data_IF_300524128025
#
_entry.id   IF_300524128025
#
_cell.length_a   1.000
_cell.length_b   1.000
_cell.length_c   1.000
_cell.angle_alpha   90.00
_cell.angle_beta   90.00
_cell.angle_gamma   90.00
#
_symmetry.space_group_name_H-M   'P 1'
#
loop_
_entity.id
_entity.type
_entity.pdbx_description
1 polymer ?
#
# COMPACT_ATOMS: atom_id res chain seq x y z
N UNK A 1 21.01 -12.02 16.53
CA UNK A 1 21.33 -11.38 17.80
C UNK A 1 19.50 -11.38 17.77
N UNK A 2 19.25 -11.34 19.15
CA UNK A 2 17.59 -11.04 19.75
C UNK A 2 16.90 -9.99 19.64
N UNK A 3 15.54 -9.42 19.44
CA UNK A 3 15.08 -8.47 19.90
C UNK A 3 15.38 -7.59 21.02
N UNK A 4 15.70 -8.38 21.95
CA UNK A 4 15.59 -7.80 23.63
C UNK A 4 16.97 -7.10 23.48
N UNK A 5 18.11 -8.05 22.99
CA UNK A 5 19.50 -7.69 23.17
C UNK A 5 19.67 -6.01 22.65
N UNK A 6 18.87 -5.79 21.35
CA UNK A 6 19.02 -4.62 20.67
C UNK A 6 18.75 -3.20 21.84
N UNK A 7 20.10 -2.41 21.82
CA UNK A 7 20.36 -1.17 22.08
C UNK A 7 19.98 -0.26 21.27
N UNK A 8 20.80 -0.23 20.23
CA UNK A 8 20.37 0.66 19.03
C UNK A 8 19.83 0.10 17.67
N UNK A 9 19.51 0.61 16.71
CA UNK A 9 19.51 0.11 15.86
C UNK A 9 19.78 1.56 14.54
N UNK A 10 20.44 1.09 13.08
CA UNK A 10 20.89 1.99 12.28
C UNK A 10 20.30 1.45 11.07
N UNK A 11 19.68 2.72 10.38
CA UNK A 11 18.80 2.44 9.47
C UNK A 11 19.84 2.98 7.97
N UNK A 12 19.73 2.58 6.71
CA UNK A 12 20.36 2.44 5.69
C UNK A 12 19.33 2.56 4.59
N UNK A 13 18.67 3.50 3.89
CA UNK A 13 17.76 4.10 3.57
C UNK A 13 16.30 4.54 4.76
N UNK A 14 16.61 5.53 5.23
CA UNK A 14 15.49 5.47 6.66
C UNK A 14 14.31 6.26 6.05
N UNK A 15 14.25 7.08 4.94
CA UNK A 15 13.01 7.56 4.25
C UNK A 15 11.99 6.89 3.23
N UNK A 16 11.94 5.83 3.09
CA UNK A 16 11.07 4.66 2.65
C UNK A 16 10.24 4.37 3.29
N UNK A 17 8.72 4.23 2.92
CA UNK A 17 7.86 4.55 4.04
C UNK A 17 7.52 2.98 4.91
N UNK A 18 7.99 1.72 4.45
CA UNK A 18 8.04 0.71 5.33
C UNK A 18 9.38 0.47 6.29
N UNK A 19 10.23 1.48 6.47
CA UNK A 19 11.37 1.95 6.57
C UNK A 19 10.91 3.04 7.74
N UNK A 20 10.50 3.82 7.73
CA UNK A 20 9.97 4.43 8.22
C UNK A 20 9.15 3.74 9.87
N UNK A 21 7.96 3.27 9.11
CA UNK A 21 7.19 1.93 10.51
C UNK A 21 8.00 1.44 11.31
N UNK A 22 8.89 0.82 10.70
CA UNK A 22 9.81 0.20 11.51
C UNK A 22 11.07 1.04 12.98
N UNK A 23 10.84 2.31 12.01
CA UNK A 23 11.93 3.01 12.48
C UNK A 23 11.28 3.48 13.80
N UNK A 24 9.45 3.84 13.52
CA UNK A 24 9.18 4.14 14.79
C UNK A 24 8.65 3.29 15.49
N UNK A 25 8.97 1.88 15.25
CA UNK A 25 8.31 0.36 15.94
C UNK A 25 9.68 1.17 17.17
N UNK A 26 11.14 0.93 16.51
CA UNK A 26 12.28 0.84 17.76
C UNK A 26 12.34 2.10 18.88
N UNK A 27 12.09 3.38 17.93
CA UNK A 27 11.89 4.87 18.61
C UNK A 27 10.66 4.11 19.75
N UNK A 28 9.79 3.95 19.81
CA UNK A 28 8.63 3.75 20.77
C UNK A 28 9.00 2.81 22.09
N UNK A 29 10.04 1.89 21.35
CA UNK A 29 10.74 0.98 22.58
C UNK A 29 12.21 1.68 23.02
N UNK A 30 12.12 2.77 22.96
CA UNK A 30 12.92 4.11 23.65
C UNK A 30 14.45 3.42 23.28
N UNK A 31 15.16 3.03 22.02
CA UNK A 31 16.06 2.42 21.43
C UNK A 31 16.47 4.02 20.81
N UNK A 32 17.77 4.10 20.90
CA UNK A 32 18.45 4.99 19.89
C UNK A 32 18.43 4.17 18.54
N UNK A 33 18.09 5.38 17.64
CA UNK A 33 17.81 4.92 15.99
C UNK A 33 17.85 6.10 15.64
N UNK A 34 18.93 5.59 14.47
CA UNK A 34 19.43 6.68 13.90
C UNK A 34 19.71 5.91 12.55
N UNK A 35 20.15 6.94 11.34
CA UNK A 35 20.51 6.38 9.67
C UNK A 35 20.73 7.15 8.58
N UNK A 36 20.68 6.76 7.65
CA UNK A 36 20.99 7.60 6.60
C UNK A 36 20.04 7.53 5.48
N UNK A 37 19.77 8.63 4.99
CA UNK A 37 18.72 8.79 3.50
C UNK A 37 19.45 9.80 2.59
N UNK A 38 19.30 9.04 0.96
CA UNK A 38 20.06 10.53 0.35
C UNK A 38 19.16 11.50 0.25
N UNK A 39 17.55 11.66 0.57
CA UNK A 39 17.12 12.97 0.26
C UNK A 39 16.24 13.28 1.33
N UNK A 40 15.86 14.43 1.90
CA UNK A 40 14.79 14.91 2.97
C UNK A 40 13.66 14.80 2.40
N UNK A 41 12.82 14.66 3.13
CA UNK A 41 11.58 14.60 2.99
C UNK A 41 10.45 15.06 3.71
N UNK A 42 9.37 15.03 3.85
CA UNK A 42 8.52 15.19 4.75
C UNK A 42 9.08 14.28 6.11
N UNK A 43 9.02 12.88 5.63
CA UNK A 43 8.76 11.62 6.29
C UNK A 43 9.85 11.34 6.89
N UNK A 44 11.28 12.21 6.53
CA UNK A 44 12.11 11.66 7.32
C UNK A 44 12.51 13.07 7.98
N UNK A 45 11.64 13.96 7.99
CA UNK A 45 11.76 15.42 8.65
C UNK A 45 10.69 14.97 9.87
N UNK A 46 9.63 13.92 9.87
CA UNK A 46 8.48 13.77 11.29
C UNK A 46 9.73 12.56 11.66
N UNK A 47 10.35 11.67 11.83
CA UNK A 47 11.27 10.85 11.98
C UNK A 47 12.51 11.10 12.77
N UNK A 48 12.62 12.62 12.47
CA UNK A 48 13.78 13.79 13.40
C UNK A 48 12.96 13.98 14.38
N UNK A 49 11.83 14.80 14.47
CA UNK A 49 10.68 15.14 15.46
C UNK A 49 10.87 13.85 16.30
N UNK A 50 10.42 13.09 16.11
CA UNK A 50 10.47 12.00 16.84
C UNK A 50 11.24 11.43 17.23
N UNK A 51 12.70 11.70 17.04
CA UNK A 51 13.86 11.69 17.61
C UNK A 51 14.90 10.83 17.43
N UNK A 52 14.56 10.59 15.64
CA UNK A 52 15.41 10.07 15.05
C UNK A 52 16.87 10.76 14.88
N UNK A 53 18.20 10.20 14.39
CA UNK A 53 18.74 11.04 14.18
C UNK A 53 19.21 10.39 12.73
N UNK A 54 18.83 11.41 11.94
CA UNK A 54 19.36 11.09 10.09
C UNK A 54 20.19 12.37 9.33
N UNK A 55 20.95 11.62 8.83
CA UNK A 55 22.04 11.99 8.06
C UNK A 55 21.55 12.03 6.16
N UNK A 56 22.14 12.99 5.38
CA UNK A 56 21.94 12.92 4.38
C UNK A 56 23.05 12.92 3.20
N UNK A 57 24.32 12.63 3.61
CA UNK A 57 25.37 12.43 2.93
C UNK A 57 25.85 11.04 3.17
N UNK A 58 26.39 10.44 2.54
CA UNK A 58 27.14 9.51 2.62
C UNK A 58 28.45 9.14 3.11
N UNK A 59 28.26 8.68 4.63
CA UNK A 59 29.61 9.31 5.51
C UNK A 59 29.62 8.34 7.04
N UNK A 60 30.55 7.72 6.96
CA UNK A 60 30.83 6.82 8.03
C UNK A 60 31.14 7.23 9.34
N UNK A 61 31.58 8.82 9.08
CA UNK A 61 32.06 9.34 10.53
C UNK A 61 30.56 9.82 11.23
N UNK A 62 29.73 10.15 10.78
CA UNK A 62 28.11 10.55 10.93
C UNK A 62 27.35 9.51 11.54
N UNK A 63 27.97 8.12 10.95
CA UNK A 63 27.38 6.98 12.25
C UNK A 63 27.83 7.53 13.76
N UNK A 64 26.09 7.31 14.56
CA UNK A 64 26.47 8.13 15.94
C UNK A 64 27.27 6.84 16.76
N UNK A 65 27.97 7.40 17.76
CA UNK A 65 28.43 6.80 18.84
C UNK A 65 27.95 5.14 19.14
N UNK A 66 26.38 5.52 19.86
CA UNK A 66 25.81 3.80 20.71
C UNK A 66 25.45 3.22 19.23
N UNK A 67 25.42 3.61 18.03
CA UNK A 67 25.70 2.76 16.85
C UNK A 67 26.58 1.98 16.34
N UNK A 68 27.82 1.99 16.79
CA UNK A 68 28.54 1.33 17.04
C UNK A 68 29.51 0.55 17.61
N UNK A 69 28.66 0.42 18.61
CA UNK A 69 28.40 -1.30 19.69
C UNK A 69 27.62 -2.17 18.43
N UNK A 70 29.10 -3.04 18.30
CA UNK A 70 28.18 -4.24 17.24
C UNK A 70 27.70 -5.09 18.14
N UNK A 71 27.71 -5.16 19.37
CA UNK A 71 26.84 -6.57 19.90
C UNK A 71 25.75 -6.08 20.46
N UNK A 72 25.18 -4.94 20.50
CA UNK A 72 23.64 -4.32 20.50
C UNK A 72 23.33 -3.51 19.24
N UNK A 73 23.87 -3.28 18.58
CA UNK A 73 23.26 -2.96 17.09
C UNK A 73 22.81 -3.54 15.92
N UNK A 74 21.57 -3.33 15.51
CA UNK A 74 20.97 -4.05 14.48
C UNK A 74 21.20 -2.98 13.48
N UNK A 75 21.83 -3.15 12.11
CA UNK A 75 21.71 -2.58 10.78
C UNK A 75 20.88 -2.71 10.12
N UNK A 76 19.61 -1.99 9.62
CA UNK A 76 18.74 -2.52 9.15
C UNK A 76 18.67 -1.67 7.52
N UNK A 77 18.50 -2.54 6.28
CA UNK A 77 18.87 -1.49 4.90
C UNK A 77 17.17 -2.44 4.22
N UNK A 78 17.53 -1.44 3.35
CA UNK A 78 16.38 -1.66 2.01
C UNK A 78 17.46 -2.05 0.63
N UNK A 79 16.62 -3.30 -0.41
CA UNK A 79 16.86 -3.62 -1.52
C UNK A 79 17.62 -2.11 -2.19
N UNK A 80 17.04 -1.21 -1.99
CA UNK A 80 17.15 0.02 -3.38
C UNK A 80 18.84 0.20 -2.63
N UNK A 81 19.48 0.11 -1.86
CA UNK A 81 20.63 0.67 -1.50
C UNK A 81 21.66 -0.37 -1.91
N UNK A 82 22.65 0.73 -2.57
CA UNK A 82 23.42 -0.71 -3.27
C UNK A 82 24.77 -1.35 -2.84
N UNK A 83 25.08 -2.13 -2.77
CA UNK A 83 26.23 -2.92 -1.74
C UNK A 83 27.23 -2.46 -1.91
N UNK A 84 27.79 -0.99 -2.34
CA UNK A 84 29.08 -0.20 -2.72
C UNK A 84 28.94 0.78 -1.74
N UNK A 85 27.48 0.99 -1.29
CA UNK A 85 27.58 2.24 0.06
C UNK A 85 28.47 2.02 0.96
N UNK A 86 29.01 3.30 1.39
CA UNK A 86 30.15 3.36 1.90
C UNK A 86 29.66 3.07 3.14
N UNK A 87 28.76 2.93 4.25
CA UNK A 87 28.23 2.77 5.55
C UNK A 87 28.03 1.44 5.35
N UNK A 88 26.74 1.00 4.70
CA UNK A 88 27.03 -0.54 4.54
C UNK A 88 27.81 -1.45 4.65
N UNK A 89 28.90 -1.14 3.91
CA UNK A 89 30.27 -1.79 3.49
C UNK A 89 30.94 -2.06 4.72
N UNK A 90 31.07 -0.30 5.54
CA UNK A 90 31.72 -0.52 6.82
C UNK A 90 30.89 -1.57 7.87
N UNK A 91 29.48 -1.05 8.29
CA UNK A 91 29.05 -1.92 9.12
C UNK A 91 29.40 -3.36 8.48
N UNK A 92 29.40 -4.08 7.50
CA UNK A 92 30.13 -5.06 7.13
C UNK A 92 31.25 -5.83 7.29
N UNK A 93 32.34 -5.24 6.94
CA UNK A 93 33.55 -4.93 7.38
C UNK A 93 34.04 -5.45 9.11
N UNK A 94 32.82 -4.87 9.45
CA UNK A 94 33.03 -4.86 11.14
C UNK A 94 32.37 -5.35 12.18
N UNK A 95 32.04 -6.75 11.25
CA UNK A 95 30.61 -7.60 11.33
C UNK A 95 29.78 -7.55 12.13
N UNK A 96 28.53 -6.47 12.16
CA UNK A 96 27.49 -5.99 12.39
C UNK A 96 26.49 -6.90 11.94
N UNK A 97 25.52 -7.06 13.03
CA UNK A 97 24.14 -7.94 12.38
C UNK A 97 23.30 -7.25 11.39
N UNK A 98 23.34 -7.17 10.51
CA UNK A 98 22.95 -6.43 9.46
C UNK A 98 21.47 -7.53 8.83
N UNK A 99 20.34 -7.00 8.78
CA UNK A 99 19.09 -7.46 8.40
C UNK A 99 18.58 -6.85 7.15
N UNK A 100 17.74 -7.06 6.05
CA UNK A 100 16.91 -6.56 5.26
C UNK A 100 15.82 -6.19 6.41
N UNK A 101 15.36 -5.41 5.82
CA UNK A 101 13.41 -5.03 6.56
C UNK A 101 12.73 -6.34 6.54
N UNK A 102 12.35 -6.81 5.52
CA UNK A 102 11.39 -8.35 5.70
C UNK A 102 12.19 -9.61 6.44
N UNK A 103 13.21 -9.11 7.11
CA UNK A 103 14.14 -10.12 7.70
C UNK A 103 13.20 -10.09 9.85
N UNK A 104 13.75 -8.05 9.47
CA UNK A 104 13.19 -8.00 10.67
C UNK A 104 11.85 -8.04 10.86
N UNK A 105 11.09 -7.70 10.42
CA UNK A 105 9.22 -8.52 10.38
C UNK A 105 9.14 -9.87 10.32
N UNK A 106 9.90 -11.10 9.95
CA UNK A 106 9.88 -11.69 10.54
C UNK A 106 10.36 -12.44 10.95
N UNK A 107 11.08 -11.60 12.12
CA UNK A 107 11.45 -12.05 13.62
C UNK A 107 10.02 -11.38 14.51
N UNK A 108 9.51 -10.06 14.02
CA UNK A 108 8.44 -9.88 14.86
C UNK A 108 7.30 -11.34 14.45
N UNK A 109 7.03 -11.65 13.14
CA UNK A 109 6.01 -12.61 12.86
C UNK A 109 6.33 -13.94 13.63
N UNK A 110 7.18 -13.82 14.22
CA UNK A 110 8.01 -15.34 15.09
C UNK A 110 7.64 -15.10 16.83
N UNK A 111 7.48 -14.07 16.91
CA UNK A 111 7.09 -13.86 18.46
C UNK A 111 6.32 -13.30 18.75
N UNK A 112 5.19 -12.72 17.44
CA UNK A 112 3.80 -11.99 17.63
C UNK A 112 3.30 -12.64 16.88
N UNK A 113 1.68 -12.44 16.57
CA UNK A 113 0.57 -13.45 15.95
C UNK A 113 0.54 -12.25 14.64
N UNK A 114 1.43 -12.68 13.77
CA UNK A 114 1.30 -11.75 12.73
C UNK A 114 0.14 -11.87 11.95
N UNK A 115 -0.69 -11.11 11.30
CA UNK A 115 -1.95 -10.84 10.64
C UNK A 115 -1.06 -10.15 9.08
N UNK A 116 -1.02 -11.39 8.34
CA UNK A 116 -0.34 -10.71 7.09
C UNK A 116 -1.63 -11.00 5.57
N UNK A 117 -1.02 -9.50 4.90
CA UNK A 117 -1.84 -9.59 3.64
C UNK A 117 -0.81 -9.58 2.58
N UNK A 118 -1.09 -10.24 1.83
CA UNK A 118 -0.17 -10.86 0.76
C UNK A 118 -1.27 -10.47 -0.68
N UNK A 119 -0.52 -10.55 -1.91
CA UNK A 119 -0.78 -10.10 -3.34
C UNK A 119 -0.84 -9.20 -3.75
N UNK A 120 -0.85 -9.04 -5.04
CA UNK A 120 -0.17 -8.18 -5.91
C UNK A 120 -1.03 -6.92 -5.94
N UNK A 121 -2.32 -6.81 -6.15
CA UNK A 121 -3.34 -6.17 -5.74
C UNK A 121 -4.21 -5.68 -3.74
N UNK A 122 -4.66 -4.32 -3.57
CA UNK A 122 -5.52 -4.37 -2.80
C UNK A 122 -4.49 -4.66 -1.27
N UNK A 123 -3.71 -5.13 -1.27
CA UNK A 123 -2.52 -5.44 0.45
C UNK A 123 -2.60 -4.23 1.20
N UNK A 124 -2.41 -3.07 0.63
CA UNK A 124 -2.89 -1.76 1.44
C UNK A 124 -3.79 -1.18 2.35
N UNK A 125 -4.79 -1.32 1.59
CA UNK A 125 -6.16 -0.89 1.80
C UNK A 125 -6.46 -1.91 2.83
N UNK A 126 -6.61 -3.31 2.87
CA UNK A 126 -7.17 -4.44 3.10
C UNK A 126 -6.51 -4.78 4.73
N UNK A 127 -4.78 -4.53 4.60
CA UNK A 127 -4.33 -4.43 5.77
C UNK A 127 -4.57 -3.43 6.87
N UNK A 128 -4.59 -2.04 6.24
CA UNK A 128 -4.63 -0.33 6.73
C UNK A 128 -6.53 -1.01 7.60
N UNK A 129 -7.62 -1.19 6.67
CA UNK A 129 -8.84 -1.57 7.09
C UNK A 129 -8.47 -2.46 8.27
N UNK A 130 -8.17 -4.05 8.62
CA UNK A 130 -7.47 -4.78 9.35
C UNK A 130 -7.33 -4.05 10.46
N UNK A 131 -6.09 -3.20 10.40
CA UNK A 131 -5.61 -2.60 11.52
C UNK A 131 -6.21 -1.65 12.25
N UNK A 132 -7.49 -0.82 11.03
CA UNK A 132 -8.35 0.27 11.93
C UNK A 132 -9.10 -0.42 12.51
N UNK A 133 -9.68 -1.79 12.26
CA UNK A 133 -10.63 -2.20 13.35
C UNK A 133 -9.75 -2.61 14.22
N UNK A 134 -8.81 -3.61 13.85
CA UNK A 134 -7.99 -4.54 15.47
C UNK A 134 -7.74 -3.28 16.46
N UNK A 135 -7.20 -1.88 16.14
CA UNK A 135 -6.75 -1.08 16.78
C UNK A 135 -7.78 -0.48 17.42
N UNK A 136 -9.01 -0.04 17.31
CA UNK A 136 -10.37 0.27 17.73
C UNK A 136 -11.41 -1.12 18.63
N UNK A 137 -10.35 -2.41 18.63
CA UNK A 137 -10.94 -3.13 19.28
C UNK A 137 -10.56 -3.43 20.66
N UNK A 138 -11.30 -4.34 21.56
CA UNK A 138 -10.65 -4.76 22.51
C UNK A 138 -9.09 -5.39 22.83
N UNK A 139 -8.99 -6.52 21.33
CA UNK A 139 -7.95 -6.68 20.76
C UNK A 139 -6.40 -5.94 20.82
N UNK A 140 -6.61 -4.55 20.23
CA UNK A 140 -5.29 -4.04 19.52
C UNK A 140 -4.79 -5.00 18.73
N UNK A 141 -3.99 -3.78 18.13
CA UNK A 141 -2.77 -4.17 17.37
C UNK A 141 -1.69 -3.38 17.17
N UNK A 142 -0.58 -3.84 16.90
CA UNK A 142 0.54 -3.39 16.63
C UNK A 142 0.06 -3.42 14.89
N UNK A 143 0.76 -2.12 13.97
CA UNK A 143 0.70 -2.19 12.43
C UNK A 143 1.69 -1.83 11.86
N UNK A 144 2.37 -2.17 10.74
CA UNK A 144 3.42 -1.73 9.60
C UNK A 144 2.81 -1.66 8.27
N UNK A 145 2.42 -0.58 7.80
CA UNK A 145 1.43 -0.30 6.87
C UNK A 145 2.55 0.15 5.57
N UNK A 146 1.64 0.28 4.35
CA UNK A 146 2.37 0.09 3.20
C UNK A 146 2.16 1.66 2.79
N UNK A 147 1.22 2.43 3.50
CA UNK A 147 0.58 3.75 3.41
C UNK A 147 0.39 4.68 4.44
N UNK A 148 0.07 5.78 3.96
CA UNK A 148 -0.15 6.42 5.57
C UNK A 148 -1.58 6.54 5.64
N UNK A 149 -1.95 5.86 6.79
CA UNK A 149 -3.96 5.80 6.96
C UNK A 149 -4.10 6.97 7.62
N UNK A 150 -5.25 7.60 6.96
CA UNK A 150 -6.03 8.76 7.04
C UNK A 150 -6.42 9.08 8.74
N UNK A 151 -6.52 7.30 9.42
CA UNK A 151 -7.71 7.64 10.85
C UNK A 151 -6.23 8.09 11.69
N UNK A 152 -5.02 8.23 11.56
CA UNK A 152 -4.27 8.30 12.51
C UNK A 152 -3.08 8.59 11.81
N UNK A 153 -2.23 9.25 11.04
CA UNK A 153 -2.20 10.35 9.91
C UNK A 153 -0.34 9.74 9.75
N UNK A 154 -0.37 8.23 10.04
CA UNK A 154 1.24 7.60 10.04
C UNK A 154 1.13 5.98 9.36
N UNK A 155 2.35 5.46 8.93
CA UNK A 155 1.51 4.16 8.59
C UNK A 155 2.09 3.10 9.75
N UNK A 156 1.96 3.71 10.82
CA UNK A 156 2.50 2.92 11.80
C UNK A 156 1.18 3.36 13.17
N UNK A 157 1.21 1.98 13.85
CA UNK A 157 -0.09 2.01 15.07
C UNK A 157 0.60 1.03 16.13
N UNK A 158 0.84 1.32 17.45
CA UNK A 158 1.43 1.02 17.82
C UNK A 158 0.22 0.52 19.28
N UNK A 159 0.06 -0.86 19.63
CA UNK A 159 0.01 -1.49 20.90
C UNK A 159 0.96 -1.88 22.01
N UNK A 160 0.79 -1.39 22.96
CA UNK A 160 1.50 -1.43 24.22
C UNK A 160 1.16 -3.53 25.45
N UNK A 161 -0.22 -3.41 24.42
CA UNK A 161 -0.33 -4.75 24.82
C UNK A 161 -0.93 -5.91 24.36
N UNK A 162 -0.82 -5.90 23.06
CA UNK A 162 -1.55 -6.57 21.88
C UNK A 162 -0.22 -7.42 21.90
N UNK A 163 -0.31 -8.69 21.18
CA UNK A 163 0.67 -9.70 21.13
C UNK A 163 0.02 -9.45 19.22
N UNK A 164 -0.87 -8.87 18.74
CA UNK A 164 -0.48 -8.92 17.04
C UNK A 164 -0.03 -7.89 16.50
N UNK A 165 0.13 -8.27 15.26
CA UNK A 165 0.93 -7.59 14.07
C UNK A 165 0.60 -7.76 13.06
N UNK A 166 0.02 -6.71 12.53
CA UNK A 166 -0.59 -6.22 10.94
C UNK A 166 0.46 -5.82 10.43
N UNK A 167 0.35 -6.94 8.99
CA UNK A 167 1.91 -6.58 8.22
C UNK A 167 1.49 -6.78 6.66
N UNK A 168 1.28 -5.78 5.64
CA UNK A 168 1.83 -5.71 4.45
C UNK A 168 2.09 -6.87 3.78
N UNK A 169 2.36 -7.90 3.66
CA UNK A 169 3.41 -9.13 2.97
C UNK A 169 3.53 -8.61 1.88
N UNK A 170 4.69 -8.21 1.44
CA UNK A 170 5.14 -7.68 0.51
C UNK A 170 5.75 -8.66 -0.81
N UNK A 171 5.28 -9.49 -1.54
CA UNK A 171 6.07 -10.04 -2.77
C UNK A 171 7.29 -10.24 -3.32
N UNK A 172 7.18 -8.36 -3.77
CA UNK A 172 8.36 -7.92 -4.24
C UNK A 172 9.77 -8.22 -3.79
N UNK A 173 10.71 -9.10 -4.21
CA UNK A 173 12.05 -10.13 -4.30
C UNK A 173 11.81 -10.76 -2.82
N UNK A 174 11.06 -11.76 -3.50
CA UNK A 174 10.24 -12.78 -2.51
C UNK A 174 10.38 -12.24 -0.87
N UNK A 175 10.09 -10.92 -0.57
CA UNK A 175 10.39 -10.55 1.01
C UNK A 175 9.24 -11.40 2.11
N UNK A 176 8.30 -11.70 1.42
CA UNK A 176 6.80 -12.01 2.16
C UNK A 176 7.63 -13.73 2.52
N UNK A 177 9.02 -14.35 2.40
CA UNK A 177 8.99 -15.40 2.70
C UNK A 177 9.65 -15.58 4.10
N UNK A 178 10.35 -14.24 4.37
CA UNK A 178 10.82 -14.27 5.95
C UNK A 178 9.62 -14.46 6.60
N UNK A 179 8.41 -13.71 6.98
CA UNK A 179 7.58 -14.23 7.33
C UNK A 179 6.63 -15.20 8.10
N UNK A 180 6.13 -15.16 9.03
CA UNK A 180 5.74 -16.32 9.62
C UNK A 180 4.35 -16.30 10.06
N UNK A 181 3.82 -16.11 8.99
CA UNK A 181 2.08 -15.48 9.70
C UNK A 181 1.47 -16.18 10.50
N UNK A 182 0.88 -16.01 11.48
CA UNK A 182 -0.24 -16.55 12.07
C UNK A 182 -1.75 -16.71 11.34
N UNK A 183 -1.75 -15.48 10.21
CA UNK A 183 -3.05 -15.76 9.78
C UNK A 183 -2.79 -15.39 8.80
N UNK A 184 -2.94 -15.10 7.29
CA UNK A 184 -2.46 -14.88 6.58
C UNK A 184 -3.79 -14.68 5.05
N UNK A 185 -4.26 -13.25 4.62
CA UNK A 185 -4.92 -12.91 3.32
C UNK A 185 -4.15 -13.09 2.38
N UNK A 186 -4.45 -13.60 1.03
CA UNK A 186 -4.00 -13.65 -0.44
C UNK A 186 -5.14 -12.73 -1.30
N UNK A 187 -5.01 -11.35 -1.45
CA UNK A 187 -6.44 -10.76 -1.84
C UNK A 187 -6.32 -11.36 -3.77
N UNK A 188 -4.82 -11.57 -4.21
CA UNK A 188 -4.83 -11.48 -6.01
C UNK A 188 -3.04 -12.29 -6.05
N UNK A 189 -2.87 -12.68 -7.55
CA UNK A 189 -2.06 -13.06 -7.84
C UNK A 189 -1.63 -12.85 -8.92
N UNK A 190 -2.16 -12.09 -9.98
CA UNK A 190 -1.86 -11.20 -11.01
C UNK A 190 -0.09 -11.28 -11.22
N UNK A 191 -0.09 -11.63 -12.59
CA UNK A 191 1.81 -11.46 -12.23
C UNK A 191 2.32 -9.80 -12.70
N UNK A 192 2.85 -9.72 -11.34
CA UNK A 192 3.86 -8.39 -11.75
C UNK A 192 5.21 -8.97 -11.22
N UNK A 193 5.93 -8.08 -11.09
CA UNK A 193 7.44 -8.34 -10.77
C UNK A 193 8.31 -9.44 -11.56
N UNK A 194 7.81 -9.53 -13.10
CA UNK A 194 8.67 -10.48 -14.01
C UNK A 194 9.95 -9.99 -14.09
N UNK A 195 10.27 -9.36 -14.04
CA UNK A 195 11.87 -8.99 -13.65
C UNK A 195 12.67 -9.95 -12.94
N UNK A 196 12.11 -10.07 -11.76
CA UNK A 196 12.52 -10.77 -10.66
C UNK A 196 11.90 -12.01 -10.38
N UNK A 197 10.85 -12.45 -10.77
CA UNK A 197 10.22 -13.54 -11.18
C UNK A 197 10.94 -14.63 -12.25
N UNK A 198 10.84 -13.93 -13.35
CA UNK A 198 11.08 -13.99 -15.07
C UNK A 198 9.70 -14.83 -15.69
N UNK A 199 8.88 -15.84 -14.89
CA UNK A 199 7.91 -16.14 -15.54
C UNK A 199 6.49 -16.21 -14.54
N UNK A 200 5.21 -16.40 -14.76
CA UNK A 200 3.80 -16.72 -14.13
C UNK A 200 3.71 -17.79 -13.28
N UNK A 201 4.56 -18.44 -13.62
CA UNK A 201 4.59 -20.38 -13.06
C UNK A 201 5.57 -20.03 -11.85
N UNK A 202 6.70 -19.25 -11.91
CA UNK A 202 7.29 -18.76 -10.89
C UNK A 202 6.57 -17.79 -9.93
N UNK A 203 6.06 -16.94 -10.37
CA UNK A 203 5.41 -15.79 -9.66
C UNK A 203 4.58 -17.05 -8.85
N UNK A 204 3.42 -17.90 -8.88
CA UNK A 204 2.60 -18.19 -8.56
C UNK A 204 3.03 -19.61 -7.59
N UNK A 205 4.78 -20.25 -7.99
CA UNK A 205 5.01 -20.95 -7.11
C UNK A 205 5.33 -20.25 -5.93
N UNK A 206 5.78 -19.23 -6.14
CA UNK A 206 6.63 -17.94 -4.87
C UNK A 206 5.34 -17.58 -3.70
N UNK A 207 4.16 -17.54 -4.33
CA UNK A 207 3.00 -17.83 -3.66
C UNK A 207 2.32 -19.00 -2.41
N UNK A 208 2.66 -20.08 -3.48
CA UNK A 208 2.53 -21.35 -3.09
C UNK A 208 3.57 -21.20 -1.63
N UNK A 209 4.70 -21.52 -2.17
CA UNK A 209 5.62 -21.45 -1.25
C UNK A 209 5.28 -20.73 0.71
N UNK A 210 4.81 -19.32 -0.15
CA UNK A 210 4.38 -18.58 1.28
C UNK A 210 3.34 -19.57 1.97
N UNK A 211 2.73 -19.79 0.98
CA UNK A 211 1.01 -20.21 1.60
C UNK A 211 2.21 -21.63 3.14
N UNK A 212 3.07 -21.89 2.74
CA UNK A 212 3.55 -23.14 3.74
C UNK A 212 4.30 -22.54 5.55
N UNK A 213 4.21 -21.11 4.78
CA UNK A 213 4.89 -20.96 5.89
C UNK A 213 4.48 -20.03 7.14
N UNK A 214 2.99 -20.30 6.90
CA UNK A 214 1.90 -19.86 7.71
C UNK A 214 1.94 -20.93 9.34
N UNK A 215 1.68 -20.59 10.39
CA UNK A 215 1.94 -21.64 11.37
C UNK A 215 0.86 -22.41 11.99
N UNK A 216 0.75 -23.49 12.62
CA UNK A 216 -0.03 -24.29 12.80
C UNK A 216 -1.17 -23.85 13.87
N UNK A 217 -2.23 -24.12 13.38
CA UNK A 217 -3.26 -23.32 14.18
C UNK A 217 -3.94 -21.95 13.78
N UNK A 218 -3.35 -21.70 13.01
CA UNK A 218 -3.29 -20.13 12.06
C UNK A 218 -4.25 -20.66 10.88
N UNK A 219 -4.43 -19.61 10.00
CA UNK A 219 -5.37 -19.60 9.24
C UNK A 219 -5.00 -19.04 7.72
N UNK A 220 -5.70 -19.24 6.57
CA UNK A 220 -5.00 -18.81 5.45
C UNK A 220 -6.56 -18.61 4.54
N UNK A 221 -7.07 -17.46 4.14
CA UNK A 221 -7.98 -16.58 3.73
C UNK A 221 -7.76 -16.32 2.28
N UNK A 222 -8.37 -16.99 0.94
CA UNK A 222 -7.86 -16.94 -0.24
C UNK A 222 -9.36 -16.21 -1.16
N UNK A 223 -9.14 -15.04 -1.70
CA UNK A 223 -9.60 -14.77 -2.53
C UNK A 223 -10.30 -15.74 -3.64
N UNK A 224 -11.73 -15.95 -4.40
CA UNK A 224 -11.83 -16.69 -5.10
C UNK A 224 -11.52 -16.37 -6.53
N UNK A 225 -11.48 -17.65 -6.97
CA UNK A 225 -11.08 -17.43 -8.19
C UNK A 225 -9.22 -17.47 -8.67
N UNK A 226 -8.58 -17.25 -7.60
CA UNK A 226 -7.07 -17.58 -7.72
C UNK A 226 -7.09 -19.27 -8.19
N UNK A 227 -5.76 -18.72 -9.34
CA UNK A 227 -5.13 -19.68 -10.48
C UNK A 227 -3.69 -20.64 -9.34
N UNK A 228 -3.56 -19.94 -8.14
CA UNK A 228 -2.75 -20.52 -7.26
C UNK A 228 -3.37 -21.68 -6.59
N UNK A 229 -2.87 -23.03 -6.35
CA UNK A 229 -2.96 -23.45 -5.49
C UNK A 229 -2.36 -23.62 -3.95
N UNK A 230 -2.93 -23.36 -2.51
CA UNK A 230 -2.14 -23.25 -1.28
C UNK A 230 -1.59 -24.74 -1.10
N UNK A 231 -0.63 -24.59 -0.58
CA UNK A 231 -0.34 -25.55 0.25
C UNK A 231 0.14 -25.16 1.75
N UNK A 232 -0.81 -25.42 2.40
CA UNK A 232 -0.47 -25.03 4.26
C UNK A 232 -0.34 -26.31 5.04
N UNK A 233 0.41 -25.92 6.03
CA UNK A 233 0.89 -27.22 7.27
C UNK A 233 -0.33 -27.30 7.50
N UNK A 234 -0.07 -28.62 8.54
CA UNK A 234 -1.33 -29.63 8.90
C UNK A 234 -1.87 -28.78 10.38
N UNK A 235 -2.88 -28.69 10.07
CA UNK A 235 -3.53 -27.35 11.42
C UNK A 235 -4.15 -26.41 10.98
N UNK A 236 -3.52 -25.50 9.73
CA UNK A 236 -4.40 -24.41 9.01
C UNK A 236 -5.29 -24.68 8.53
N UNK A 237 -5.96 -23.78 8.84
CA UNK A 237 -7.55 -23.50 8.22
C UNK A 237 -7.66 -22.77 6.96
N UNK A 238 -8.22 -23.19 5.95
CA UNK A 238 -8.55 -22.48 4.92
C UNK A 238 -9.87 -22.25 4.81
N UNK A 239 -10.38 -20.70 4.19
CA UNK A 239 -11.17 -19.65 4.12
C UNK A 239 -10.75 -19.21 2.54
N UNK A 240 -11.97 -19.32 2.35
CA UNK A 240 -12.33 -18.21 0.75
C UNK A 240 -13.08 -16.96 1.17
N UNK A 241 -12.85 -16.18 0.51
CA UNK A 241 -13.64 -14.73 0.41
C UNK A 241 -13.46 -14.50 -0.84
N UNK A 242 -14.54 -13.61 -1.18
CA UNK A 242 -15.00 -12.00 -2.26
C UNK A 242 -16.10 -11.37 -2.22
N UNK A 243 -16.68 -10.43 -2.96
CA UNK A 243 -17.38 -9.54 -2.99
C UNK A 243 -19.02 -10.61 -2.66
N UNK A 244 -19.05 -11.02 -3.22
CA UNK A 244 -20.55 -12.02 -3.60
C UNK A 244 -20.73 -13.31 -3.24
N UNK A 245 -19.63 -14.04 -3.14
CA UNK A 245 -19.45 -15.67 -2.64
C UNK A 245 -18.20 -15.43 -1.72
N UNK A 246 -17.67 -17.33 -1.03
CA UNK A 246 -16.74 -17.58 -0.66
C UNK A 246 -17.38 -17.81 1.10
N UNK A 247 -16.60 -18.45 1.64
CA UNK A 247 -17.08 -18.51 3.38
C UNK A 247 -17.31 -16.85 3.68
N UNK A 248 -16.43 -16.05 2.93
CA UNK A 248 -16.52 -14.65 3.80
C UNK A 248 -17.25 -13.71 2.52
N UNK A 249 -18.25 -12.90 2.56
CA UNK A 249 -18.62 -12.26 1.32
C UNK A 249 -19.24 -10.80 2.25
N UNK A 250 -20.07 -10.46 1.15
CA UNK A 250 -20.86 -9.36 1.32
C UNK A 250 -22.14 -10.07 0.63
N UNK A 251 -23.59 -9.38 1.39
CA UNK A 251 -24.59 -9.68 0.97
C UNK A 251 -25.25 -8.24 1.33
N UNK A 252 -27.04 -8.63 0.64
CA UNK A 252 -27.61 -7.11 0.43
C UNK A 252 -27.07 -5.56 0.56
N UNK A 253 -26.28 -5.99 -0.60
CA UNK A 253 -25.54 -4.50 -0.97
C UNK A 253 -26.10 -3.75 -2.13
N UNK A 254 -26.22 -2.38 -0.93
CA UNK A 254 -27.16 -0.89 -1.46
C UNK A 254 -26.05 -0.13 -1.31
N UNK A 255 -25.73 0.83 -2.95
CA UNK A 255 -24.94 1.44 -2.86
C UNK A 255 -25.49 3.09 -3.60
N UNK A 256 -25.61 4.09 -2.78
CA UNK A 256 -26.30 5.56 -3.20
C UNK A 256 -26.12 6.28 -2.32
N UNK A 257 -26.23 7.53 -2.80
CA UNK A 257 -25.91 8.80 -2.16
C UNK A 257 -24.78 8.88 -1.43
N UNK A 258 -24.08 8.45 -2.39
CA UNK A 258 -22.43 8.60 -1.79
C UNK A 258 -21.87 7.30 -0.14
N UNK A 259 -22.96 6.81 -0.13
CA UNK A 259 -22.52 5.58 1.02
C UNK A 259 -23.01 4.30 0.02
N UNK A 260 -21.74 3.01 1.10
CA UNK A 260 -22.28 2.05 0.82
C UNK A 260 -22.38 0.83 1.79
N UNK A 261 -23.73 0.20 1.92
CA UNK A 261 -23.90 -0.42 2.82
C UNK A 261 -24.41 -2.20 2.58
N UNK A 262 -23.53 -2.84 3.50
CA UNK A 262 -23.90 -4.54 3.17
C UNK A 262 -24.16 -5.14 4.75
N UNK A 263 -24.37 -6.14 4.15
CA UNK A 263 -24.12 -7.44 5.58
C UNK A 263 -22.98 -8.44 5.23
N UNK A 264 -22.55 -8.17 5.91
CA UNK A 264 -21.36 -8.91 6.18
C UNK A 264 -21.21 -10.49 6.45
N UNK A 265 -21.19 -11.93 5.86
CA UNK A 265 -21.45 -12.76 5.86
C UNK A 265 -20.63 -14.09 6.04
N UNK A 266 -20.14 -14.82 7.05
CA UNK A 266 -19.23 -15.74 7.77
C UNK A 266 -19.76 -17.06 8.03
N UNK A 267 -18.77 -17.66 8.54
CA UNK A 267 -19.01 -19.09 8.71
C UNK A 267 -19.65 -18.98 10.47
N UNK A 268 -19.26 -17.53 11.41
CA UNK A 268 -19.11 -17.74 12.40
C UNK A 268 -20.76 -17.09 12.45
N UNK A 269 -20.92 -15.41 12.22
CA UNK A 269 -22.19 -14.59 12.11
C UNK A 269 -22.56 -14.05 10.73
N UNK A 270 -23.26 -13.29 10.63
CA UNK A 270 -23.52 -12.69 10.03
C UNK A 270 -23.91 -11.57 10.55
N UNK A 271 -23.17 -10.55 10.30
CA UNK A 271 -23.06 -8.91 10.71
C UNK A 271 -23.68 -8.16 9.72
N UNK A 272 -24.99 -7.51 10.36
CA UNK A 272 -25.93 -6.78 9.47
C UNK A 272 -25.81 -5.55 9.39
N UNK A 273 -25.69 -4.41 8.28
CA UNK A 273 -25.73 -3.33 8.03
C UNK A 273 -24.48 -2.36 8.29
N UNK A 274 -23.72 -3.18 7.72
CA UNK A 274 -21.92 -2.76 7.59
C UNK A 274 -22.06 -1.33 6.94
N UNK A 275 -21.56 -0.01 7.25
CA UNK A 275 -21.31 1.17 6.18
C UNK A 275 -20.02 1.38 6.03
N UNK A 276 -19.80 1.53 4.82
CA UNK A 276 -18.28 1.96 4.98
C UNK A 276 -18.10 3.07 5.24
N UNK A 277 -17.09 3.76 5.98
CA UNK A 277 -16.32 4.67 6.07
C UNK A 277 -15.83 5.54 5.03
N UNK A 278 -15.43 4.82 3.96
CA UNK A 278 -14.52 4.74 2.66
C UNK A 278 -15.19 4.70 1.63
N UNK A 279 -16.67 4.88 0.99
CA UNK A 279 -17.47 4.44 0.26
C UNK A 279 -17.12 4.26 -1.23
N UNK A 280 -16.18 3.17 -1.78
CA UNK A 280 -15.67 2.83 -2.53
C UNK A 280 -16.33 1.67 -3.29
N UNK A 281 -16.83 1.36 -4.06
CA UNK A 281 -16.89 0.06 -4.35
C UNK A 281 -16.03 -1.57 -4.22
N UNK A 282 -14.65 -1.04 -4.58
CA UNK A 282 -13.95 -2.33 -4.42
C UNK A 282 -13.64 -2.35 -3.17
N UNK A 283 -13.54 -1.42 -2.28
CA UNK A 283 -13.49 -1.49 -0.72
C UNK A 283 -14.33 -2.33 -0.24
N UNK A 284 -15.51 -2.93 -1.03
CA UNK A 284 -16.57 -3.74 -0.34
C UNK A 284 -15.54 -5.10 -0.30
N UNK A 285 -14.99 -5.70 -1.51
CA UNK A 285 -14.46 -6.51 -1.09
C UNK A 285 -13.14 -6.78 -0.54
N UNK A 286 -12.47 -5.59 -0.16
CA UNK A 286 -11.44 -5.23 0.95
C UNK A 286 -11.72 -5.74 1.61
N UNK A 287 -13.15 -4.98 2.42
CA UNK A 287 -13.19 -5.20 3.77
C UNK A 287 -14.32 -6.51 4.27
N UNK A 288 -14.64 -6.72 3.10
CA UNK A 288 -14.58 -8.42 3.50
C UNK A 288 -13.75 -9.05 4.24
N UNK A 289 -12.42 -9.16 3.95
CA UNK A 289 -11.56 -9.94 3.83
C UNK A 289 -10.63 -9.27 5.11
N UNK A 290 -10.67 -7.74 5.80
CA UNK A 290 -10.38 -7.54 6.43
C UNK A 290 -10.96 -7.95 7.61
N UNK A 291 -12.39 -7.80 7.38
CA UNK A 291 -13.61 -7.88 8.63
C UNK A 291 -13.78 -9.81 9.05
N UNK A 292 -12.74 -10.66 7.83
CA UNK A 292 -12.41 -12.09 7.98
C UNK A 292 -11.84 -12.05 8.97
N UNK A 293 -10.70 -11.30 8.65
CA UNK A 293 -9.02 -11.57 9.63
C UNK A 293 -9.36 -10.95 11.04
N UNK A 294 -10.16 -10.16 11.22
CA UNK A 294 -10.69 -9.59 12.51
C UNK A 294 -11.24 -10.56 13.29
N UNK A 295 -12.54 -10.64 12.74
CA UNK A 295 -13.70 -12.16 13.12
C UNK A 295 -12.75 -12.89 13.67
N UNK A 296 -12.16 -13.70 12.89
CA UNK A 296 -11.29 -15.02 13.18
C UNK A 296 -10.25 -15.00 14.32
N UNK A 297 -10.12 -13.50 14.65
CA UNK A 297 -9.25 -13.32 15.63
C UNK A 297 -10.47 -12.71 16.94
N UNK A 298 -11.57 -12.69 16.58
CA UNK A 298 -12.50 -12.56 18.02
C UNK A 298 -12.80 -10.94 18.13
N UNK A 299 -12.60 -10.10 17.26
CA UNK A 299 -13.36 -9.00 17.11
C UNK A 299 -14.76 -9.35 16.82
N UNK A 300 -15.57 -8.69 17.90
CA UNK A 300 -17.17 -8.68 18.06
C UNK A 300 -18.17 -8.17 16.97
N UNK A 301 -19.08 -8.12 16.72
CA UNK A 301 -20.17 -7.68 15.14
C UNK A 301 -19.95 -6.37 15.37
N UNK A 302 -19.84 -5.65 17.01
CA UNK A 302 -20.13 -4.15 17.11
C UNK A 302 -18.89 -3.37 16.82
N UNK A 303 -17.66 -4.07 17.06
CA UNK A 303 -15.96 -3.43 16.61
C UNK A 303 -16.29 -3.41 15.46
N UNK A 304 -16.30 -5.20 14.26
CA UNK A 304 -16.20 -4.89 12.86
C UNK A 304 -17.18 -3.58 12.10
N UNK A 305 -18.95 -3.16 12.71
CA UNK A 305 -19.32 -2.32 12.36
C UNK A 305 -18.35 -0.94 12.49
N UNK A 306 -17.95 -0.21 13.71
CA UNK A 306 -17.73 0.64 14.39
C UNK A 306 -16.42 0.77 13.68
N UNK A 307 -15.55 0.03 13.24
CA UNK A 307 -14.48 0.07 12.73
C UNK A 307 -14.25 0.37 11.13
N UNK A 308 -15.26 -0.39 10.17
CA UNK A 308 -15.55 -0.22 9.02
C UNK A 308 -16.31 0.99 8.81
N UNK A 309 -17.38 1.95 9.50
CA UNK A 309 -17.85 2.99 9.50
C UNK A 309 -16.92 4.15 10.05
N UNK A 310 -15.97 4.02 10.92
CA UNK A 310 -14.73 5.04 11.11
C UNK A 310 -13.73 5.00 10.05
N UNK A 311 -13.45 3.93 9.38
CA UNK A 311 -12.72 3.97 8.42
C UNK A 311 -12.46 5.33 7.28
N UNK A 312 -11.02 6.13 7.65
CA UNK A 312 -11.20 6.82 6.30
C UNK A 312 -9.98 6.49 4.69
N UNK A 313 -9.79 5.56 4.88
CA UNK A 313 -9.04 5.55 3.63
C UNK A 313 -7.07 5.20 3.76
N UNK A 314 -6.46 5.35 3.09
CA UNK A 314 -4.87 5.27 3.39
C UNK A 314 -5.49 6.30 2.21
N UNK A 315 -4.10 7.85 2.52
CA UNK A 315 -3.24 8.31 1.54
C UNK A 315 -3.12 8.07 0.02
N UNK A 316 -3.42 8.59 -0.93
CA UNK A 316 -2.66 8.31 -2.68
C UNK A 316 -3.68 7.18 -2.81
N UNK A 317 -4.91 5.85 -1.91
CA UNK A 317 -5.65 5.09 -2.76
C UNK A 317 -6.75 5.82 -2.70
N UNK A 318 -7.41 6.08 -3.54
CA UNK A 318 -8.57 6.47 -3.89
C UNK A 318 -9.22 7.68 -3.30
N UNK A 319 -8.53 8.26 -2.82
CA UNK A 319 -8.03 9.34 -1.66
C UNK A 319 -8.40 10.91 -1.87
N UNK A 320 -10.03 10.72 -1.46
CA UNK A 320 -11.02 12.23 -2.24
C UNK A 320 -10.03 13.16 -0.94
N UNK A 321 -9.82 14.54 -1.94
CA UNK A 321 -9.46 15.63 -1.64
C UNK A 321 -10.07 16.79 -1.39
N UNK A 322 -11.54 16.30 -2.83
CA UNK A 322 -12.86 17.47 -2.88
C UNK A 322 -13.74 16.51 -2.81
N UNK A 323 -15.08 16.47 -2.33
CA UNK A 323 -16.23 15.91 -2.66
C UNK A 323 -17.34 16.36 -2.46
N UNK A 324 -18.06 17.06 -3.43
CA UNK A 324 -19.22 17.52 -3.17
C UNK A 324 -20.08 17.71 -4.42
N UNK A 325 -21.36 18.02 -4.38
CA UNK A 325 -22.02 18.15 -5.71
C UNK A 325 -21.55 18.75 -6.93
N UNK A 326 -20.61 19.76 -6.77
CA UNK A 326 -19.82 20.41 -8.17
C UNK A 326 -18.74 19.70 -8.73
N UNK A 327 -17.91 19.87 -7.62
CA UNK A 327 -16.54 18.76 -7.98
C UNK A 327 -16.35 17.68 -7.05
N UNK A 328 -15.53 16.78 -7.88
CA UNK A 328 -14.89 15.47 -7.20
C UNK A 328 -13.59 15.67 -7.50
N UNK A 329 -12.92 15.76 -6.57
CA UNK A 329 -11.28 15.36 -6.65
C UNK A 329 -10.52 14.57 -5.84
N UNK A 330 -9.72 13.44 -6.32
CA UNK A 330 -9.03 12.02 -5.98
C UNK A 330 -7.61 12.39 -6.62
N UNK A 331 -6.88 11.71 -5.49
CA UNK A 331 -5.85 11.09 -5.90
C UNK A 331 -5.33 9.68 -5.67
N UNK A 332 -5.06 8.81 -6.89
CA UNK A 332 -4.92 7.21 -6.44
C UNK A 332 -3.49 7.09 -7.01
N UNK A 333 -3.19 5.92 -6.23
CA UNK A 333 -1.98 5.30 -6.88
C UNK A 333 -1.40 4.39 -7.87
N UNK A 334 -2.84 4.26 -8.67
CA UNK A 334 -2.66 3.11 -9.58
C UNK A 334 -1.90 3.42 -10.56
N UNK A 335 -1.08 2.47 -10.67
CA UNK A 335 0.18 2.68 -11.85
C UNK A 335 0.35 1.81 -12.88
N UNK A 336 -0.27 0.53 -12.23
CA UNK A 336 -1.14 -0.45 -13.61
C UNK A 336 -1.99 -0.67 -14.46
N UNK A 337 -2.46 -1.40 -15.68
CA UNK A 337 -3.29 -1.71 -16.30
C UNK A 337 -4.97 -1.81 -15.46
N UNK A 338 -4.76 -2.12 -14.47
CA UNK A 338 -5.82 -3.15 -13.72
C UNK A 338 -6.47 -2.53 -12.75
N UNK A 339 -5.40 -1.61 -11.97
CA UNK A 339 -5.62 -0.73 -11.29
C UNK A 339 -6.36 0.64 -11.49
N UNK A 340 -5.50 1.21 -12.83
CA UNK A 340 -6.68 1.83 -13.36
C UNK A 340 -8.05 1.89 -14.25
N UNK A 341 -8.01 0.72 -14.68
CA UNK A 341 -9.56 0.23 -14.66
C UNK A 341 -10.45 0.30 -13.41
N UNK A 342 -9.92 -0.66 -12.32
CA UNK A 342 -10.97 -0.43 -11.22
C UNK A 342 -11.06 0.84 -10.91
N UNK A 343 -10.19 1.44 -10.81
CA UNK A 343 -10.28 3.24 -10.63
C UNK A 343 -11.54 3.78 -11.23
N UNK A 344 -11.25 3.54 -12.58
CA UNK A 344 -12.52 4.02 -13.49
C UNK A 344 -13.54 3.52 -13.56
N UNK A 345 -13.94 2.22 -13.48
CA UNK A 345 -15.28 1.45 -13.05
C UNK A 345 -15.49 2.04 -11.55
N UNK A 346 -15.07 2.06 -10.21
CA UNK A 346 -15.56 2.81 -9.41
C UNK A 346 -15.98 4.35 -9.43
N UNK A 347 -15.63 4.79 -10.24
CA UNK A 347 -15.84 5.85 -10.18
C UNK A 347 -17.20 6.12 -11.28
N UNK A 348 -16.96 5.33 -12.30
CA UNK A 348 -18.57 5.26 -12.70
C UNK A 348 -19.37 4.90 -12.08
N UNK A 349 -19.22 3.92 -11.73
CA UNK A 349 -20.48 3.32 -10.68
C UNK A 349 -20.87 4.13 -9.66
N UNK A 350 -19.84 5.14 -9.04
CA UNK A 350 -20.42 6.12 -8.23
C UNK A 350 -20.84 7.53 -8.54
N UNK A 351 -20.21 7.53 -9.59
CA UNK A 351 -21.01 8.84 -10.72
C UNK A 351 -21.11 8.97 -11.92
N UNK A 352 -22.40 8.47 -12.13
CA UNK A 352 -22.49 7.87 -13.63
C UNK A 352 -22.90 8.39 -14.52
N UNK A 353 -22.93 9.62 -14.06
CA UNK A 353 -23.79 10.92 -15.51
C UNK A 353 -22.89 12.07 -15.02
N UNK A 354 -21.56 11.96 -14.15
CA UNK A 354 -20.78 12.90 -14.46
C UNK A 354 -19.35 12.89 -15.70
N UNK A 355 -18.64 13.77 -16.04
CA UNK A 355 -17.68 13.78 -16.67
C UNK A 355 -16.62 13.22 -15.78
N UNK A 356 -15.89 12.15 -16.32
CA UNK A 356 -14.74 11.39 -15.72
C UNK A 356 -13.86 12.02 -16.56
N UNK A 357 -12.66 12.95 -15.69
CA UNK A 357 -11.17 13.13 -16.42
C UNK A 357 -10.28 13.30 -15.37
N UNK A 358 -8.99 12.24 -15.86
CA UNK A 358 -7.87 11.68 -15.55
C UNK A 358 -6.79 12.42 -16.31
N UNK A 359 -5.79 12.72 -14.88
CA UNK A 359 -4.35 13.16 -15.39
C UNK A 359 -3.43 12.07 -14.57
N UNK A 360 -2.79 11.36 -16.00
CA UNK A 360 -1.73 10.45 -15.74
C UNK A 360 -0.45 10.36 -15.81
N UNK A 361 0.50 9.84 -14.93
CA UNK A 361 1.67 10.26 -14.99
C UNK A 361 2.08 8.52 -15.33
N UNK A 362 2.36 7.61 -16.26
CA UNK A 362 3.25 6.54 -16.25
C UNK A 362 4.06 6.30 -15.84
N UNK A 363 4.43 5.44 -15.14
CA UNK A 363 5.68 4.90 -14.41
C UNK A 363 6.10 3.73 -14.82
N UNK A 364 8.15 4.28 -15.05
CA UNK A 364 8.76 3.50 -15.70
C UNK A 364 9.04 3.17 -17.19
N UNK A 365 9.97 3.79 -17.98
CA UNK A 365 9.79 3.16 -19.77
C UNK A 365 9.76 1.58 -19.85
N UNK A 366 10.47 0.97 -19.14
CA UNK A 366 9.84 -0.74 -18.69
C UNK A 366 8.73 -1.20 -19.82
N UNK A 367 8.18 -0.74 -18.35
CA UNK A 367 6.19 -0.82 -17.91
C UNK A 367 5.39 -0.38 -19.18
N UNK A 368 5.72 0.87 -19.44
CA UNK A 368 5.19 1.81 -20.69
C UNK A 368 5.07 0.95 -21.91
N UNK A 369 6.53 0.53 -21.98
CA UNK A 369 6.85 -0.24 -23.23
C UNK A 369 5.97 -1.59 -23.62
N UNK A 370 5.74 -2.49 -22.46
CA UNK A 370 4.98 -3.04 -22.36
C UNK A 370 3.90 -3.44 -22.24
N UNK A 371 3.17 -2.42 -21.67
CA UNK A 371 1.72 -2.19 -21.36
C UNK A 371 0.90 -1.51 -22.04
N UNK A 372 1.50 -0.64 -22.68
CA UNK A 372 1.12 0.59 -23.36
C UNK A 372 -0.27 0.55 -23.98
N UNK A 373 -0.55 -0.65 -24.68
CA UNK A 373 -1.77 -0.99 -25.16
C UNK A 373 -3.31 -1.17 -23.79
N UNK A 374 -2.41 -2.09 -22.94
CA UNK A 374 -3.24 -1.70 -21.73
C UNK A 374 -3.62 -0.78 -20.75
N UNK A 375 -2.92 -0.03 -21.02
CA UNK A 375 -2.75 1.39 -20.39
C UNK A 375 -3.85 1.99 -21.27
N UNK A 376 -3.56 2.13 -22.55
CA UNK A 376 -5.04 2.96 -23.50
C UNK A 376 -6.32 2.49 -23.28
N UNK A 377 -6.28 1.15 -22.97
CA UNK A 377 -7.57 0.41 -22.89
C UNK A 377 -8.08 0.80 -21.71
N UNK A 378 -7.38 0.49 -20.22
CA UNK A 378 -7.73 0.93 -19.03
C UNK A 378 -7.96 2.81 -19.17
N UNK A 379 -7.71 3.44 -19.40
CA UNK A 379 -7.63 4.90 -19.59
C UNK A 379 -8.72 5.66 -20.91
N UNK A 380 -9.20 4.63 -21.78
CA UNK A 380 -10.48 5.10 -22.40
C UNK A 380 -11.77 4.69 -21.78
N UNK A 381 -11.92 4.22 -20.43
CA UNK A 381 -12.74 3.92 -19.73
C UNK A 381 -13.44 5.63 -18.92
N UNK A 382 -12.43 6.53 -19.05
CA UNK A 382 -12.37 8.16 -19.10
C UNK A 382 -13.46 8.58 -20.02
N UNK A 383 -14.02 9.93 -19.82
CA UNK A 383 -14.04 10.90 -20.86
C UNK A 383 -13.37 11.53 -21.27
N UNK A 384 -12.06 11.67 -20.25
CA UNK A 384 -10.76 12.74 -20.71
C UNK A 384 -9.54 12.42 -20.14
N UNK A 385 -8.99 11.99 -21.28
CA UNK A 385 -7.32 11.90 -20.44
C UNK A 385 -6.26 12.42 -20.54
N UNK A 386 -5.57 13.09 -19.82
CA UNK A 386 -4.43 13.80 -19.80
C UNK A 386 -3.29 13.09 -19.37
N UNK A 387 -2.09 13.05 -20.15
CA UNK A 387 -0.50 12.10 -20.04
C UNK A 387 0.22 13.90 -19.91
N UNK A 388 0.88 13.01 -18.78
CA UNK A 388 2.10 13.55 -18.30
C UNK A 388 3.58 12.62 -19.22
N UNK A 389 4.66 13.07 -19.25
CA UNK A 389 6.29 12.78 -19.20
C UNK A 389 6.08 11.43 -18.72
N UNK A 390 6.55 10.49 -19.13
CA UNK A 390 6.86 8.86 -18.02
C UNK A 390 7.79 9.35 -17.01
N UNK A 391 7.62 9.08 -15.43
CA UNK A 391 8.09 9.18 -14.66
C UNK A 391 9.28 8.01 -14.30
N UNK A 392 10.54 8.39 -14.90
CA UNK A 392 11.81 7.40 -14.68
C UNK A 392 11.76 6.41 -13.82
N UNK A 393 12.11 7.24 -12.26
CA UNK A 393 12.27 6.44 -10.60
C UNK A 393 13.65 6.11 -11.16
N UNK A 394 14.12 4.52 -11.41
CA UNK A 394 15.67 4.52 -11.81
C UNK A 394 15.82 4.29 -12.67
N UNK A 395 15.16 4.16 -13.85
CA UNK A 395 15.45 3.67 -15.47
C UNK A 395 15.66 5.07 -16.52
N UNK A 396 16.74 4.39 -17.11
CA UNK A 396 17.17 5.23 -17.89
C UNK A 396 15.86 5.40 -19.67
N UNK A 397 15.78 6.22 -20.29
CA UNK A 397 15.28 6.57 -21.04
C UNK A 397 15.50 5.52 -22.30
N UNK A 398 14.39 5.12 -22.60
CA UNK A 398 14.26 4.18 -23.68
C UNK A 398 13.90 4.83 -25.01
N UNK A 399 14.22 4.62 -26.02
CA UNK A 399 14.30 5.18 -27.05
C UNK A 399 12.99 4.76 -27.69
N UNK A 400 12.01 5.68 -28.31
CA UNK A 400 10.57 5.44 -29.32
C UNK A 400 9.77 5.44 -27.63
N UNK A 401 10.00 4.86 -26.37
CA UNK A 401 9.27 4.91 -25.50
C UNK A 401 8.69 5.99 -24.72
N UNK A 402 7.20 6.91 -24.70
CA UNK A 402 7.46 8.13 -24.61
C UNK A 402 5.75 7.74 -24.24
N UNK A 403 5.38 8.30 -23.07
CA UNK A 403 3.78 8.51 -22.79
C UNK A 403 2.66 8.92 -24.31
N UNK A 404 3.28 9.44 -25.67
CA UNK A 404 2.71 9.46 -26.99
C UNK A 404 2.55 7.69 -27.61
N UNK A 405 2.69 6.64 -26.74
CA UNK A 405 2.60 5.07 -27.10
C UNK A 405 0.94 5.03 -26.34
N UNK A 406 0.93 5.32 -25.41
CA UNK A 406 -0.91 5.16 -24.54
C UNK A 406 -1.37 6.35 -25.60
N UNK A 407 -0.66 7.62 -25.57
CA UNK A 407 -2.15 8.59 -26.55
C UNK A 407 -2.42 8.20 -27.41
N UNK A 408 -1.70 7.42 -28.48
CA UNK A 408 -1.95 7.21 -29.68
C UNK A 408 -2.88 5.79 -30.20
N UNK A 409 -2.76 5.28 -29.16
CA UNK A 409 -3.67 3.81 -28.59
C UNK A 409 -5.19 3.76 -27.62
N UNK A 410 -5.35 5.06 -27.79
CA UNK A 410 -6.48 5.62 -26.56
C UNK A 410 -8.10 5.70 -27.66
N UNK A 411 -9.05 4.85 -27.67
CA UNK A 411 -10.14 4.47 -28.45
C UNK A 411 -10.88 5.80 -28.88
N UNK A 412 -11.17 5.63 -30.13
CA UNK A 412 -11.68 7.15 -30.61
C UNK A 412 -12.88 7.28 -29.93
N UNK A 413 -13.07 8.49 -29.98
CA UNK A 413 -14.31 9.62 -28.85
C UNK A 413 -13.32 9.98 -27.47
N UNK A 414 -12.88 9.39 -26.86
CA UNK A 414 -12.06 9.80 -26.02
C UNK A 414 -11.08 11.39 -26.38
N UNK A 415 -11.55 12.35 -25.23
CA UNK A 415 -10.78 13.45 -25.71
C UNK A 415 -9.72 13.31 -24.52
N UNK A 416 -8.47 13.77 -25.71
CA UNK A 416 -6.89 13.67 -24.99
C UNK A 416 -5.99 14.30 -25.28
N UNK A 417 -5.23 14.48 -24.10
CA UNK A 417 -4.04 16.07 -24.38
C UNK A 417 -2.82 15.27 -23.85
N UNK A 418 -1.96 16.03 -24.32
CA UNK A 418 -0.80 15.70 -23.55
C UNK A 418 0.03 16.86 -22.98
N UNK A 419 0.21 16.71 -21.45
CA UNK A 419 0.85 18.30 -21.34
C UNK A 419 2.46 17.84 -20.63
N UNK A 420 2.97 19.06 -20.21
CA UNK A 420 4.20 18.46 -19.45
C UNK A 420 3.54 19.06 -18.00
N UNK A 421 4.36 18.29 -17.20
CA UNK A 421 3.76 17.99 -15.59
C UNK A 421 3.62 19.31 -14.74
N UNK A 422 4.89 20.33 -15.13
CA UNK A 422 5.07 21.64 -14.68
C UNK A 422 3.54 22.88 -15.36
N UNK A 423 3.09 22.11 -16.15
CA UNK A 423 1.48 22.79 -16.77
C UNK A 423 0.33 22.30 -15.87
N UNK A 424 0.52 21.70 -15.28
CA UNK A 424 -0.34 20.64 -14.70
C UNK A 424 -1.51 21.52 -13.97
N UNK A 425 -1.27 22.24 -12.65
CA UNK A 425 -1.72 22.92 -12.19
C UNK A 425 -2.30 24.67 -13.26
N UNK A 426 -1.70 25.03 -13.87
CA UNK A 426 -2.24 26.14 -14.93
C UNK A 426 -3.52 25.36 -15.58
N UNK A 427 -3.25 24.33 -16.36
CA UNK A 427 -4.16 23.17 -17.41
C UNK A 427 -5.79 23.00 -16.54
N UNK A 428 -5.54 23.16 -15.07
CA UNK A 428 -6.55 22.54 -14.13
C UNK A 428 -7.79 23.86 -13.60
N UNK A 429 -6.35 25.19 -13.25
CA UNK A 429 -6.90 26.65 -13.50
C UNK A 429 -7.75 27.17 -14.35
N UNK A 430 -7.61 26.84 -15.52
CA UNK A 430 -8.24 27.31 -17.13
C UNK A 430 -10.03 26.21 -17.76
N UNK A 431 -10.02 25.26 -16.46
CA UNK A 431 -10.93 24.42 -16.86
C UNK A 431 -11.83 24.39 -15.76
N UNK A 432 -13.20 23.26 -16.05
CA UNK A 432 -14.05 22.71 -14.75
C UNK A 432 -14.14 21.95 -14.96
N UNK A 433 -14.39 20.93 -14.14
CA UNK A 433 -14.58 19.56 -13.60
C UNK A 433 -15.69 18.98 -13.11
N UNK A 434 -16.54 17.69 -13.85
CA UNK A 434 -17.36 17.44 -12.75
C UNK A 434 -16.62 16.41 -11.95
N UNK A 435 -15.23 15.43 -12.24
CA UNK A 435 -14.94 14.48 -11.64
C UNK A 435 -13.39 14.39 -12.24
N UNK A 436 -12.03 15.39 -11.03
CA UNK A 436 -10.88 15.01 -11.63
C UNK A 436 -10.19 13.91 -10.41
N UNK A 437 -9.43 13.01 -11.46
CA UNK A 437 -8.59 12.27 -10.95
C UNK A 437 -7.01 12.78 -11.34
N UNK A 438 -6.05 12.42 -10.16
CA UNK A 438 -4.72 11.97 -10.57
C UNK A 438 -4.33 11.05 -10.04
N UNK A 439 -3.83 10.41 -11.47
CA UNK A 439 -3.49 8.79 -11.02
C UNK A 439 -1.59 8.14 -11.68
N UNK A 440 -1.21 7.78 -10.60
CA UNK A 440 0.41 7.54 -10.73
C UNK A 440 1.15 7.84 -9.68
N UNK A 441 1.89 6.64 -9.54
CA UNK A 441 3.48 6.12 -8.45
C UNK A 441 4.68 7.40 -8.73
N UNK A 442 4.20 7.83 -9.29
CA UNK A 442 5.32 9.32 -9.70
C UNK A 442 4.80 10.15 -8.67
N UNK A 443 5.61 11.59 -9.19
CA UNK A 443 5.78 12.69 -8.42
C UNK A 443 5.15 13.64 -8.93
N UNK A 444 4.24 13.48 -10.21
CA UNK A 444 2.67 13.71 -10.26
C UNK A 444 1.83 14.37 -9.05
N UNK A 445 1.72 13.42 -7.47
CA UNK A 445 1.35 13.77 -6.90
C UNK A 445 1.75 14.96 -5.94
N UNK A 446 2.69 15.71 -6.25
CA UNK A 446 3.27 16.79 -5.29
C UNK A 446 2.79 17.95 -6.02
N UNK A 447 1.73 17.44 -7.44
CA UNK A 447 0.48 19.26 -7.30
C UNK A 447 -0.67 18.97 -7.20
N UNK A 448 -0.94 17.55 -6.21
CA UNK A 448 -2.25 17.63 -5.35
C UNK A 448 -2.65 18.60 -4.47
N UNK A 449 -1.48 18.97 -3.92
CA UNK A 449 -2.24 19.76 -2.93
C UNK A 449 -2.44 21.41 -3.79
N UNK A 450 -1.97 21.79 -4.33
CA UNK A 450 -2.15 22.95 -5.21
C UNK A 450 -3.57 22.84 -6.56
N UNK A 451 -3.53 21.64 -6.91
CA UNK A 451 -4.70 21.47 -7.54
C UNK A 451 -5.97 21.67 -6.31
N UNK A 452 -5.92 21.01 -5.53
CA UNK A 452 -6.91 21.00 -4.26
C UNK A 452 -6.89 22.78 -4.11
N UNK A 453 -6.14 23.59 -3.50
CA UNK A 453 -6.48 24.89 -3.71
C UNK A 453 -6.74 25.50 -5.03
N UNK A 454 -6.63 25.26 -6.09
CA UNK A 454 -7.00 25.92 -7.38
C UNK A 454 -8.69 25.66 -7.90
N UNK A 455 -9.09 24.06 -6.93
CA UNK A 455 -10.79 23.82 -6.59
C UNK A 455 -11.58 24.43 -5.52
N UNK A 456 -10.87 24.65 -4.51
CA UNK A 456 -11.31 25.53 -3.37
C UNK A 456 -11.33 26.55 -4.00
N UNK A 457 -10.43 27.25 -4.84
CA UNK A 457 -10.54 28.87 -4.87
C UNK A 457 -11.64 28.86 -5.94
N UNK A 458 -11.95 27.95 -6.89
CA UNK A 458 -12.89 27.84 -7.85
C UNK A 458 -14.34 27.57 -7.35
N UNK A 459 -14.29 27.37 -6.23
CA UNK A 459 -16.18 26.99 -5.50
C UNK A 459 -16.49 28.14 -4.44
N UNK A 460 -15.77 29.45 -4.30
CA UNK A 460 -15.60 30.28 -3.65
C UNK A 460 -16.06 31.80 -4.64
N UNK A 461 -15.91 30.83 -5.82
CA UNK A 461 -15.76 32.58 -7.07
C UNK A 461 -17.47 32.38 -7.71
#
# INVERSE_FOLDING_TARGET
MELKDIKAVYFVGAGGIGMSALARYFLHRHLVVAGYDRTPTPLTHELEREGMQIHYEEDVDQIPAPCRDREHTLVVFTPAIPASHAELAWFKEHDFTIEKRAQVLGTLTRTHKGLCFAGTHGKTTTSTMCAHIMSQSHIGCNAFLGGISKNVGSNYILSLTSDYVVIEADEFDRSFHWLRPWMSVITSTDPDHLDIYGTKEAYLESFRHYTELIRPGGALILHTGLEMKAHVPEGVKTYTYSRDEGDFHAANIRIGDGKIVFDFVSPLETVTQVSLGHPVPINIENSVAAMAMAQLNGCTAEELRRGMETYAGVERRFDFKINNPRHVFLSDYGHHPKEILQCAKSLRELYAHRKLTVIFQPHLYTRTRDFYADFADALSHFDEVVLTEIYPAREQPIEGVTSKLIYDHLREGVERTMIAKHDVAEWVRSRDFDVLVVLGAGDLNDYVPEITRILEEKEKA
#
